data_IF_576070046938
#
_entry.id   IF_576070046938
#
_cell.length_a   1.000
_cell.length_b   1.000
_cell.length_c   1.000
_cell.angle_alpha   90.00
_cell.angle_beta   90.00
_cell.angle_gamma   90.00
#
_symmetry.space_group_name_H-M   'P 1'
#
loop_
_entity.id
_entity.type
_entity.pdbx_description
1 polymer ?
#
# COMPACT_ATOMS: atom_id res chain seq x y z
N UNK A 1 11.34 0.43 -10.42
CA UNK A 1 10.90 -0.68 -11.21
C UNK A 1 9.58 -0.91 -10.68
N UNK A 2 8.94 -1.40 -11.53
CA UNK A 2 7.29 -1.66 -11.77
C UNK A 2 7.49 -3.24 -10.67
N UNK A 3 8.61 -3.91 -11.08
CA UNK A 3 8.73 -5.27 -9.76
C UNK A 3 8.94 -4.89 -8.34
N UNK A 4 8.04 -4.73 -7.22
CA UNK A 4 8.13 -4.33 -6.28
C UNK A 4 8.99 -5.53 -5.25
N UNK A 5 8.95 -6.64 -5.63
CA UNK A 5 8.95 -8.09 -5.25
C UNK A 5 11.14 -7.30 -4.62
N UNK A 6 11.55 -7.28 -6.20
CA UNK A 6 12.86 -7.46 -6.26
C UNK A 6 13.46 -5.95 -6.29
N UNK A 7 12.58 -4.94 -5.23
CA UNK A 7 13.51 -3.48 -5.71
C UNK A 7 14.76 -3.49 -4.56
N UNK A 8 16.04 -3.57 -5.18
CA UNK A 8 16.67 -3.39 -4.37
C UNK A 8 16.75 -2.40 -3.31
N UNK A 9 16.12 -1.25 -3.31
CA UNK A 9 15.75 -0.06 -2.51
C UNK A 9 16.65 1.48 -2.91
N UNK A 10 16.76 2.19 -2.38
CA UNK A 10 17.47 3.42 -2.67
C UNK A 10 18.79 3.64 -1.79
N UNK A 11 20.05 4.25 -2.13
CA UNK A 11 21.32 4.58 -1.91
C UNK A 11 20.65 5.93 -0.78
N UNK A 12 21.44 5.35 0.02
CA UNK A 12 21.36 5.95 1.22
C UNK A 12 22.21 7.65 0.97
N UNK A 13 21.56 9.14 1.16
CA UNK A 13 22.07 10.13 0.94
C UNK A 13 22.54 10.87 2.70
N UNK A 14 23.74 11.83 1.99
CA UNK A 14 23.48 12.82 3.63
C UNK A 14 23.98 14.03 2.73
N UNK A 15 24.00 15.12 3.79
CA UNK A 15 24.17 16.46 2.99
C UNK A 15 25.90 16.60 3.06
N UNK A 16 26.53 17.56 2.44
CA UNK A 16 27.62 17.47 2.53
C UNK A 16 27.71 19.23 3.00
N UNK A 17 29.15 19.56 3.15
CA UNK A 17 29.17 21.18 3.55
C UNK A 17 28.41 22.05 2.84
N UNK A 18 28.40 22.14 1.92
CA UNK A 18 27.44 22.83 1.24
C UNK A 18 25.80 22.45 0.76
N UNK A 19 24.99 21.47 1.83
CA UNK A 19 23.80 21.09 1.50
C UNK A 19 23.39 20.66 0.72
N UNK A 20 24.36 19.95 -0.19
CA UNK A 20 23.99 19.44 -1.34
C UNK A 20 23.92 17.61 -0.75
N UNK A 21 22.96 16.97 -1.69
CA UNK A 21 22.87 15.42 -1.16
C UNK A 21 23.81 15.03 -2.00
N UNK A 22 24.71 14.17 -0.95
CA UNK A 22 25.74 12.93 -1.71
C UNK A 22 25.68 11.86 -0.97
N UNK A 23 26.24 10.32 -2.08
CA UNK A 23 26.30 9.39 -1.11
C UNK A 23 26.94 9.30 -0.10
N UNK A 24 26.44 8.68 0.90
CA UNK A 24 26.48 8.07 2.35
C UNK A 24 27.60 7.07 1.63
N UNK A 25 29.25 7.03 1.63
CA UNK A 25 29.93 6.52 1.58
C UNK A 25 30.82 5.91 3.01
N UNK A 26 30.59 4.91 3.32
CA UNK A 26 31.27 4.53 4.42
C UNK A 26 32.90 3.28 3.85
N UNK A 27 33.73 3.72 3.93
CA UNK A 27 34.68 2.07 3.58
C UNK A 27 34.93 2.11 2.46
N UNK A 28 34.33 2.32 1.38
CA UNK A 28 33.91 2.00 0.01
C UNK A 28 32.70 0.80 0.13
N UNK A 29 31.87 1.25 1.07
CA UNK A 29 30.57 0.86 1.31
C UNK A 29 29.63 2.16 0.72
N UNK A 30 27.83 1.55 0.44
CA UNK A 30 27.07 2.17 0.43
C UNK A 30 25.63 1.38 1.21
N UNK A 31 24.93 2.16 1.66
CA UNK A 31 23.77 1.98 2.20
C UNK A 31 22.68 1.91 1.28
N UNK A 32 21.88 0.96 1.15
CA UNK A 32 20.83 0.57 0.87
C UNK A 32 19.52 0.72 1.78
N UNK A 33 18.10 1.55 1.55
CA UNK A 33 17.02 1.32 2.14
C UNK A 33 15.92 0.73 0.84
N UNK A 34 15.04 -0.01 1.20
CA UNK A 34 13.75 -0.45 1.05
C UNK A 34 12.66 -0.72 1.69
N UNK A 35 11.64 -0.81 1.02
CA UNK A 35 10.09 -0.98 1.38
C UNK A 35 10.25 -2.42 1.67
N UNK A 36 10.88 -3.79 1.41
CA UNK A 36 10.61 -4.95 1.17
C UNK A 36 9.71 -5.67 0.79
N UNK A 37 8.75 -5.15 -0.06
CA UNK A 37 7.77 -5.94 -0.60
C UNK A 37 7.80 -7.08 -0.57
N UNK A 38 6.82 -8.04 -0.56
CA UNK A 38 6.93 -9.29 -0.86
C UNK A 38 5.88 -10.18 -0.86
N UNK A 39 5.08 -11.31 -1.46
CA UNK A 39 4.10 -11.86 -0.99
C UNK A 39 3.73 -12.03 0.64
N UNK A 40 4.72 -11.95 1.64
CA UNK A 40 4.71 -12.04 3.05
C UNK A 40 3.54 -10.57 3.59
N UNK A 41 4.45 -9.40 2.74
CA UNK A 41 3.84 -8.23 2.96
C UNK A 41 5.08 -7.51 3.10
N UNK A 42 4.96 -6.00 3.87
CA UNK A 42 6.09 -5.02 3.77
C UNK A 42 6.63 -5.42 4.55
N UNK A 43 8.17 -5.67 4.16
CA UNK A 43 9.11 -5.65 5.37
C UNK A 43 10.78 -4.83 5.08
N UNK A 44 10.35 -4.03 5.50
CA UNK A 44 11.05 -2.79 5.39
C UNK A 44 12.76 -3.10 5.32
N UNK A 45 13.47 -2.98 4.80
CA UNK A 45 15.41 -3.62 5.24
C UNK A 45 16.55 -2.76 5.03
N UNK A 46 17.36 -2.56 5.65
CA UNK A 46 18.33 -1.97 5.10
C UNK A 46 19.80 -2.60 4.85
N UNK A 47 20.59 -2.83 4.02
CA UNK A 47 21.30 -3.18 2.97
C UNK A 47 22.54 -1.98 3.47
N UNK A 48 24.10 -3.43 2.95
CA UNK A 48 25.53 -2.78 2.42
C UNK A 48 25.46 -3.24 1.53
N UNK A 49 26.07 -2.20 0.48
CA UNK A 49 26.43 -2.91 -0.81
C UNK A 49 28.06 -2.42 -0.69
N UNK A 50 28.80 -2.80 -1.22
CA UNK A 50 30.02 -2.83 -1.26
C UNK A 50 30.33 -2.45 -2.80
N UNK A 51 30.99 -1.58 -3.29
CA UNK A 51 31.95 -0.90 -3.85
C UNK A 51 32.54 -1.49 -4.98
N UNK A 52 33.29 -2.44 -4.57
CA UNK A 52 33.94 -3.05 -4.74
C UNK A 52 33.82 -4.29 -5.64
N UNK A 53 33.16 -5.52 -4.63
CA UNK A 53 32.52 -6.53 -5.10
C UNK A 53 31.04 -6.53 -6.01
N UNK A 54 30.32 -5.62 -6.03
CA UNK A 54 29.26 -4.95 -6.29
C UNK A 54 28.10 -6.03 -5.44
N UNK A 55 28.27 -6.36 -4.19
CA UNK A 55 27.74 -7.57 -3.61
C UNK A 55 26.96 -6.96 -2.34
N UNK A 56 25.71 -6.70 -2.33
CA UNK A 56 24.52 -6.68 -0.98
C UNK A 56 24.99 -7.72 0.13
N UNK A 57 24.65 -6.87 1.57
CA UNK A 57 24.45 -7.73 2.65
C UNK A 57 23.65 -7.36 3.34
N UNK A 58 22.75 -8.06 3.55
CA UNK A 58 21.27 -7.57 4.57
C UNK A 58 21.78 -7.07 6.16
N UNK A 59 21.95 -6.30 6.56
CA UNK A 59 22.30 -5.77 7.95
C UNK A 59 21.17 -5.86 8.98
N UNK A 60 19.78 -5.59 8.45
CA UNK A 60 18.69 -5.35 9.31
C UNK A 60 17.78 -5.64 8.25
N UNK A 61 16.43 -6.19 8.13
CA UNK A 61 14.90 -6.78 8.15
C UNK A 61 13.65 -6.56 9.30
N UNK A 62 12.70 -5.73 8.85
CA UNK A 62 11.63 -5.72 9.87
C UNK A 62 10.84 -7.49 10.09
N UNK A 63 10.55 -8.04 11.01
CA UNK A 63 10.29 -8.66 11.40
C UNK A 63 8.52 -8.51 11.31
N UNK A 64 8.03 -9.85 10.54
CA UNK A 64 6.47 -9.91 10.52
C UNK A 64 5.73 -9.83 11.62
N UNK A 65 5.32 -9.31 12.13
CA UNK A 65 4.02 -8.51 13.15
C UNK A 65 2.75 -7.64 13.07
N UNK A 66 2.03 -7.59 13.93
CA UNK A 66 1.36 -6.67 14.00
C UNK A 66 1.29 -5.38 13.94
N UNK A 67 2.86 -4.64 13.80
CA UNK A 67 2.93 -3.51 13.63
C UNK A 67 3.42 -3.20 11.80
N UNK A 68 3.51 -2.52 11.74
CA UNK A 68 4.35 -1.62 10.12
C UNK A 68 5.41 -0.84 10.33
N UNK A 69 6.47 -1.54 10.05
CA UNK A 69 7.64 -0.19 10.39
C UNK A 69 8.24 -0.13 9.17
N UNK A 70 8.55 1.27 8.98
CA UNK A 70 9.03 1.92 7.42
C UNK A 70 10.38 2.89 7.96
N UNK A 71 11.27 2.28 7.14
CA UNK A 71 12.63 3.49 7.11
C UNK A 71 12.24 4.66 6.88
N UNK A 72 12.22 5.74 7.67
CA UNK A 72 11.97 6.92 7.39
C UNK A 72 13.31 7.84 7.10
N UNK A 73 14.45 7.71 7.92
CA UNK A 73 15.54 7.93 7.47
C UNK A 73 16.81 7.33 8.32
N UNK A 74 18.14 7.61 7.16
CA UNK A 74 19.55 7.09 8.09
C UNK A 74 20.30 8.55 8.85
N UNK A 75 20.25 8.52 10.02
CA UNK A 75 20.48 9.46 10.75
C UNK A 75 21.94 9.05 11.00
N UNK A 76 22.57 8.13 11.38
CA UNK A 76 24.29 7.81 10.49
C UNK A 76 24.40 6.74 10.68
N UNK A 77 24.68 6.77 9.00
CA UNK A 77 25.35 6.00 8.35
C UNK A 77 26.61 4.87 8.66
N UNK A 78 27.38 5.69 9.73
CA UNK A 78 28.67 4.70 9.83
C UNK A 78 28.47 4.14 11.54
N UNK A 79 27.22 4.87 12.25
CA UNK A 79 26.77 4.01 13.17
C UNK A 79 25.68 2.85 13.12
N UNK A 80 25.45 2.96 12.17
CA UNK A 80 23.88 2.33 11.74
C UNK A 80 22.86 2.87 12.91
N UNK A 81 22.27 4.42 12.55
CA UNK A 81 21.31 4.41 13.30
C UNK A 81 20.50 5.10 12.17
N UNK A 82 18.98 4.30 12.53
CA UNK A 82 18.39 4.92 11.50
C UNK A 82 16.79 5.29 12.24
N UNK A 83 16.07 6.20 11.69
CA UNK A 83 14.55 6.61 12.16
C UNK A 83 13.97 5.51 11.66
N UNK A 84 12.57 5.36 12.32
CA UNK A 84 11.80 4.28 11.72
C UNK A 84 10.24 5.04 12.13
N UNK A 85 8.96 4.90 11.35
CA UNK A 85 7.98 5.34 11.72
C UNK A 85 7.47 4.03 11.96
N UNK A 86 6.53 3.75 13.27
CA UNK A 86 5.97 2.31 13.53
C UNK A 86 4.54 2.42 14.28
N UNK A 87 3.40 1.95 13.44
CA UNK A 87 1.94 2.00 13.58
C UNK A 87 1.78 1.11 13.42
N UNK A 88 0.53 0.55 13.68
CA UNK A 88 -0.24 -0.51 13.95
C UNK A 88 -2.06 -0.26 13.27
N UNK A 89 -2.35 -1.23 13.01
CA UNK A 89 -4.11 -0.79 12.71
C UNK A 89 -4.56 0.32 13.67
N UNK A 90 -3.84 -0.14 15.13
CA UNK A 90 -5.07 0.95 16.30
C UNK A 90 -4.20 2.01 16.95
N UNK A 91 -2.74 1.73 16.68
CA UNK A 91 -1.52 2.66 17.23
C UNK A 91 -1.15 3.72 16.09
N UNK A 92 -1.53 4.92 16.44
CA UNK A 92 -1.17 6.19 15.83
C UNK A 92 0.64 6.01 15.36
N UNK A 93 0.83 6.62 14.17
CA UNK A 93 2.30 6.48 13.80
C UNK A 93 3.28 7.35 14.80
N UNK A 94 4.35 6.66 15.41
CA UNK A 94 5.41 7.26 16.02
C UNK A 94 6.89 7.29 15.58
N UNK A 95 7.19 8.07 15.54
CA UNK A 95 8.88 7.94 15.30
C UNK A 95 9.69 6.87 16.50
N UNK A 96 10.66 6.86 15.81
CA UNK A 96 11.39 5.66 16.75
C UNK A 96 13.12 5.59 16.32
N UNK A 97 14.19 5.57 16.91
CA UNK A 97 15.60 5.62 16.69
C UNK A 97 15.54 4.01 16.95
N UNK A 98 16.22 3.32 15.94
CA UNK A 98 16.78 1.86 16.10
C UNK A 98 18.72 1.81 15.74
N UNK A 99 19.83 1.16 16.33
CA UNK A 99 20.57 0.86 16.15
C UNK A 99 20.86 -0.20 15.66
N UNK A 100 20.63 -0.49 14.06
CA UNK A 100 21.05 -1.51 13.39
C UNK A 100 22.43 -2.31 13.48
N UNK A 101 23.38 -2.10 13.50
CA UNK A 101 24.95 -2.60 13.76
C UNK A 101 24.60 -3.48 15.51
N UNK A 102 23.94 -3.25 16.47
CA UNK A 102 23.29 -3.64 17.72
C UNK A 102 22.89 -5.05 17.39
N UNK A 103 23.67 -6.27 17.38
CA UNK A 103 22.17 -7.69 17.45
C UNK A 103 21.06 -7.10 18.73
N UNK A 104 19.96 -7.64 18.04
CA UNK A 104 19.01 -7.31 18.91
C UNK A 104 18.41 -6.06 19.42
N UNK A 105 18.53 -5.51 18.91
CA UNK A 105 18.66 -3.41 18.87
C UNK A 105 17.02 -3.14 18.91
N UNK A 106 16.40 -3.33 20.33
CA UNK A 106 14.85 -2.81 20.40
C UNK A 106 15.06 -1.02 19.64
N UNK A 107 13.59 -0.69 18.97
CA UNK A 107 13.71 0.66 18.84
C UNK A 107 13.43 1.35 19.80
N UNK A 108 13.76 2.40 20.16
CA UNK A 108 13.24 3.61 21.28
C UNK A 108 12.28 4.33 20.79
N UNK A 109 11.17 4.76 21.25
CA UNK A 109 10.22 5.59 21.12
C UNK A 109 10.93 7.05 20.98
N UNK A 110 10.71 8.27 19.77
CA UNK A 110 11.44 9.59 20.51
C UNK A 110 10.12 10.58 20.20
N UNK A 111 9.12 10.22 19.30
CA UNK A 111 7.52 10.95 19.41
C UNK A 111 6.93 10.13 20.08
N UNK A 112 6.06 10.89 20.47
CA UNK A 112 4.99 10.46 21.53
C UNK A 112 3.42 10.98 20.76
N UNK A 113 3.19 11.09 19.96
CA UNK A 113 1.92 11.57 19.36
C UNK A 113 0.43 10.71 19.77
N UNK A 114 -0.56 11.42 19.83
CA UNK A 114 -1.85 10.82 19.97
C UNK A 114 -2.48 10.72 19.05
N UNK A 115 -3.60 9.49 18.65
CA UNK A 115 -4.62 9.68 17.66
C UNK A 115 -5.48 10.89 17.76
N UNK A 116 -5.47 11.96 16.68
CA UNK A 116 -6.18 12.79 16.54
C UNK A 116 -7.83 11.76 16.13
N UNK A 117 -7.64 10.68 15.55
CA UNK A 117 -8.94 10.63 13.98
C UNK A 117 -9.72 9.12 15.66
N UNK A 118 -10.34 9.25 16.36
CA UNK A 118 -10.81 9.03 17.54
C UNK A 118 -12.39 7.76 16.90
N UNK A 119 -12.88 9.18 16.16
CA UNK A 119 -14.17 8.83 15.29
C UNK A 119 -13.99 6.76 14.34
N UNK A 120 -12.74 6.93 13.80
CA UNK A 120 -11.98 5.62 12.88
C UNK A 120 -11.99 4.89 14.23
N UNK A 121 -11.95 5.00 15.09
CA UNK A 121 -11.10 3.64 15.87
C UNK A 121 -11.74 2.53 16.16
N UNK A 122 -13.15 2.28 15.95
CA UNK A 122 -13.96 1.24 15.33
C UNK A 122 -14.31 0.87 14.18
N UNK A 123 -13.75 1.51 12.74
CA UNK A 123 -13.36 1.09 11.65
C UNK A 123 -12.77 -0.37 11.35
N UNK A 124 -12.82 -1.46 10.66
CA UNK A 124 -12.57 -2.45 10.29
C UNK A 124 -11.95 -2.28 9.04
N UNK A 125 -10.74 -2.91 9.25
CA UNK A 125 -9.83 -2.90 8.37
C UNK A 125 -9.25 -4.27 8.01
N UNK A 126 -9.35 -4.68 6.22
CA UNK A 126 -8.35 -5.90 6.09
C UNK A 126 -7.72 -5.82 4.83
N UNK A 127 -6.94 -6.62 4.24
CA UNK A 127 -6.15 -6.27 3.09
C UNK A 127 -7.10 -7.72 2.64
N UNK A 128 -7.70 -7.82 1.80
CA UNK A 128 -8.06 -8.38 0.36
C UNK A 128 -7.64 -8.79 -0.64
N UNK A 129 -7.40 -10.20 -1.07
CA UNK A 129 -7.07 -10.74 -2.06
C UNK A 129 -8.03 -11.59 -2.87
N UNK A 130 -8.19 -11.40 -4.19
CA UNK A 130 -8.98 -12.20 -5.17
C UNK A 130 -8.02 -11.91 -6.50
N UNK A 131 -8.83 -12.46 -7.19
CA UNK A 131 -8.25 -12.98 -8.83
C UNK A 131 -9.46 -12.34 -9.68
N UNK A 132 -8.89 -12.15 -10.93
CA UNK A 132 -9.86 -11.43 -12.24
C UNK A 132 -10.40 -12.82 -12.56
N UNK A 133 -10.68 -13.01 -13.44
CA UNK A 133 -10.94 -14.20 -14.73
C UNK A 133 -9.85 -14.89 -15.27
N UNK A 134 -8.86 -13.57 -15.75
CA UNK A 134 -7.80 -14.11 -16.54
C UNK A 134 -6.81 -14.45 -15.65
N UNK A 135 -6.66 -14.33 -14.69
CA UNK A 135 -6.11 -14.93 -13.66
C UNK A 135 -5.20 -13.73 -12.60
N UNK A 136 -4.99 -12.76 -13.03
CA UNK A 136 -4.64 -11.71 -12.57
C UNK A 136 -4.63 -11.71 -11.12
N UNK A 137 -3.65 -11.70 -10.01
CA UNK A 137 -4.12 -11.62 -8.91
C UNK A 137 -4.15 -10.10 -8.82
N UNK A 138 -5.18 -9.73 -7.63
CA UNK A 138 -5.68 -8.58 -7.21
C UNK A 138 -5.88 -7.95 -5.97
N UNK A 139 -5.58 -6.70 -5.39
CA UNK A 139 -5.71 -6.83 -3.99
C UNK A 139 -6.68 -5.73 -3.63
N UNK A 140 -7.50 -5.48 -2.58
CA UNK A 140 -8.03 -3.75 -1.99
C UNK A 140 -8.19 -3.66 -0.47
N UNK A 141 -8.16 -2.51 -0.07
CA UNK A 141 -8.46 -2.17 1.42
C UNK A 141 -9.97 -2.24 1.47
N UNK A 142 -10.14 -3.16 2.61
CA UNK A 142 -11.72 -3.39 2.81
C UNK A 142 -11.96 -2.62 4.32
N UNK A 143 -12.64 -1.45 4.35
CA UNK A 143 -13.06 -0.80 5.53
C UNK A 143 -14.66 -1.25 5.32
N UNK A 144 -15.37 -1.65 6.87
CA UNK A 144 -16.49 -1.81 7.46
C UNK A 144 -17.05 -0.41 8.41
N UNK A 145 -17.80 -0.03 8.54
CA UNK A 145 -18.23 0.74 9.45
C UNK A 145 -17.97 0.24 10.61
N UNK A 146 -17.75 1.02 11.60
CA UNK A 146 -17.17 0.66 13.39
C UNK A 146 -19.45 0.20 13.80
N UNK A 147 -18.72 -0.64 14.15
CA UNK A 147 -19.40 -1.97 14.79
C UNK A 147 -20.33 -2.71 14.01
N UNK A 148 -19.97 -3.01 12.45
CA UNK A 148 -20.33 -3.79 11.61
C UNK A 148 -20.40 -5.35 12.20
N UNK A 149 -21.16 -5.65 12.41
CA UNK A 149 -21.54 -7.21 13.10
C UNK A 149 -21.53 -8.04 11.75
N UNK A 150 -20.50 -9.15 11.66
CA UNK A 150 -19.81 -9.47 10.34
C UNK A 150 -20.76 -11.44 10.54
N UNK A 151 -21.64 -11.44 11.57
CA UNK A 151 -22.53 -12.49 11.46
C UNK A 151 -23.42 -12.21 11.15
N UNK A 152 -24.07 -10.87 11.54
CA UNK A 152 -25.74 -10.35 10.91
C UNK A 152 -25.69 -10.70 8.95
N UNK A 153 -24.53 -10.37 8.49
CA UNK A 153 -24.04 -10.27 7.16
C UNK A 153 -24.86 -9.15 6.59
N UNK A 154 -25.52 -7.63 7.34
CA UNK A 154 -26.34 -6.99 6.98
C UNK A 154 -25.53 -6.14 5.62
N UNK A 155 -26.53 -6.09 4.53
CA UNK A 155 -25.82 -5.77 3.44
C UNK A 155 -26.08 -4.30 3.18
N UNK A 156 -24.83 -3.78 3.31
CA UNK A 156 -24.26 -2.17 2.89
C UNK A 156 -24.38 -1.67 1.89
N UNK A 157 -24.22 -0.44 1.28
CA UNK A 157 -24.17 -0.04 0.17
C UNK A 157 -22.50 -0.05 0.39
N UNK A 158 -22.25 -0.69 -1.42
CA UNK A 158 -20.00 0.29 -1.23
C UNK A 158 -19.91 1.29 -1.91
N UNK A 159 -18.51 1.66 -1.56
CA UNK A 159 -17.74 2.56 -2.44
C UNK A 159 -16.70 1.90 -2.78
N UNK A 160 -16.57 2.24 -4.09
CA UNK A 160 -14.94 1.45 -4.38
C UNK A 160 -14.24 2.82 -4.76
N UNK A 161 -13.06 2.67 -4.19
CA UNK A 161 -11.87 3.96 -4.54
C UNK A 161 -10.57 2.95 -5.44
N UNK A 162 -10.12 3.94 -6.51
CA UNK A 162 -9.41 3.17 -7.13
C UNK A 162 -8.59 3.98 -8.28
N UNK A 163 -7.18 3.62 -8.03
CA UNK A 163 -6.26 4.37 -9.18
C UNK A 163 -5.74 3.46 -10.09
N UNK A 164 -5.99 3.40 -11.40
CA UNK A 164 -5.45 2.51 -12.03
C UNK A 164 -3.91 2.72 -12.54
N UNK A 165 -3.21 1.23 -12.81
CA UNK A 165 -1.44 1.49 -13.11
C UNK A 165 -1.25 0.53 -14.09
N UNK A 166 -0.09 1.15 -15.04
CA UNK A 166 -0.03 0.81 -15.87
C UNK A 166 1.41 -0.65 -15.77
N UNK A 167 1.09 -1.62 -16.61
CA UNK A 167 2.35 -2.60 -15.94
C UNK A 167 2.46 -3.62 -17.66
N UNK A 168 3.50 -4.08 -17.80
CA UNK A 168 4.05 -4.44 -18.60
C UNK A 168 3.92 -6.11 -18.73
N UNK A 169 3.52 -6.77 -17.62
CA UNK A 169 3.32 -8.14 -17.44
C UNK A 169 2.31 -7.95 -15.85
N UNK A 170 1.82 -9.12 -16.11
CA UNK A 170 0.73 -9.72 -15.01
C UNK A 170 1.26 -10.33 -13.86
N UNK A 171 2.54 -10.68 -13.42
CA UNK A 171 3.06 -10.99 -12.50
C UNK A 171 3.92 -9.22 -11.37
N UNK A 172 4.01 -8.89 -11.99
CA UNK A 172 4.54 -7.11 -11.51
C UNK A 172 3.15 -6.67 -11.15
N UNK A 173 2.13 -6.75 -12.09
CA UNK A 173 0.74 -6.20 -11.99
C UNK A 173 -0.04 -6.62 -10.27
N UNK A 174 0.28 -7.71 -10.02
CA UNK A 174 -0.37 -8.87 -8.50
C UNK A 174 0.40 -8.40 -7.64
N UNK A 175 1.48 -7.65 -7.63
CA UNK A 175 2.41 -7.85 -6.10
C UNK A 175 1.59 -6.99 -5.67
N UNK A 176 1.68 -6.80 -4.14
CA UNK A 176 1.11 -5.83 -3.10
C UNK A 176 2.14 -5.12 -2.37
N UNK A 177 2.01 -4.62 -2.36
CA UNK A 177 2.92 -3.00 -1.93
C UNK A 177 2.21 -2.27 -1.25
N UNK A 178 1.20 -2.53 -0.63
CA UNK A 178 0.48 -2.15 0.95
C UNK A 178 0.72 -2.86 2.08
N UNK A 179 0.42 -2.03 3.23
CA UNK A 179 0.40 -3.02 4.42
C UNK A 179 -0.97 -3.04 5.21
N UNK A 180 -1.51 -4.63 5.74
CA UNK A 180 -2.53 -4.21 6.35
C UNK A 180 -2.33 -3.48 7.74
N UNK A 181 -1.46 -3.38 8.29
CA UNK A 181 -0.87 -3.05 9.59
C UNK A 181 -0.93 -1.24 9.47
N UNK A 182 -1.03 -0.87 8.36
CA UNK A 182 -0.91 0.49 8.33
C UNK A 182 -2.39 1.57 9.42
N UNK A 183 -1.22 2.40 9.85
CA UNK A 183 -2.92 3.18 10.52
C UNK A 183 -4.13 3.58 9.65
N UNK A 184 -5.14 3.49 10.37
CA UNK A 184 -6.08 3.78 9.60
C UNK A 184 -6.24 5.81 9.86
N UNK A 185 -5.77 6.24 9.28
CA UNK A 185 -6.14 7.45 8.93
C UNK A 185 -7.12 8.23 8.18
N UNK A 186 -8.16 8.73 8.14
CA UNK A 186 -9.07 9.71 7.09
C UNK A 186 -7.83 11.01 6.41
N UNK A 187 -7.51 11.26 5.15
CA UNK A 187 -7.29 11.77 4.30
C UNK A 187 -8.31 12.81 3.58
N UNK A 188 -7.44 14.06 3.31
CA UNK A 188 -8.33 15.07 2.37
C UNK A 188 -8.78 14.22 1.14
N UNK A 189 -9.80 13.89 0.50
CA UNK A 189 -10.24 13.48 -0.38
C UNK A 189 -10.08 11.69 -0.54
N UNK A 190 -9.90 11.01 0.62
CA UNK A 190 -10.20 9.86 0.73
C UNK A 190 -11.21 9.42 1.07
N UNK A 191 -11.88 7.75 0.74
CA UNK A 191 -12.93 7.43 1.04
C UNK A 191 -13.42 6.86 2.15
N UNK A 192 -12.18 6.90 3.25
CA UNK A 192 -12.63 6.36 4.54
C UNK A 192 -13.53 6.85 5.75
N UNK A 193 -13.94 8.40 5.14
CA UNK A 193 -15.13 8.74 5.90
C UNK A 193 -16.46 8.11 5.64
N UNK A 194 -16.74 7.96 4.14
CA UNK A 194 -17.69 6.91 4.06
C UNK A 194 -18.29 5.65 5.09
N UNK A 195 -17.17 4.89 5.14
CA UNK A 195 -17.36 3.70 6.59
C UNK A 195 -17.50 4.16 7.81
N UNK A 196 -17.49 5.81 7.96
CA UNK A 196 -18.31 6.38 9.46
C UNK A 196 -19.82 6.69 8.86
N UNK A 197 -20.43 6.90 7.84
CA UNK A 197 -21.71 6.92 7.15
C UNK A 197 -22.38 5.81 6.90
N UNK A 198 -21.73 4.25 7.18
CA UNK A 198 -22.56 2.77 6.73
C UNK A 198 -22.04 2.15 5.48
N UNK A 199 -21.13 2.87 4.42
CA UNK A 199 -20.68 2.34 3.87
C UNK A 199 -19.54 1.51 4.02
N UNK A 200 -19.76 0.31 3.21
CA UNK A 200 -18.36 -0.39 3.07
C UNK A 200 -17.86 0.35 2.15
N UNK A 201 -16.16 0.05 2.31
CA UNK A 201 -15.27 0.92 1.66
C UNK A 201 -14.06 0.07 0.78
N UNK A 202 -14.18 -0.03 -0.23
CA UNK A 202 -12.97 -1.09 -0.56
C UNK A 202 -11.80 0.02 -1.52
N UNK A 203 -11.11 0.18 -0.60
CA UNK A 203 -10.09 1.30 -0.60
C UNK A 203 -8.90 0.78 -1.53
N UNK A 204 -8.30 2.06 -2.16
CA UNK A 204 -7.18 1.11 -2.93
C UNK A 204 -7.02 -0.25 -4.06
N UNK A 205 -8.35 -0.31 -4.30
CA UNK A 205 -8.19 -1.56 -5.19
C UNK A 205 -7.35 -1.49 -6.48
N UNK A 206 -6.68 -2.71 -6.48
CA UNK A 206 -5.75 -2.83 -7.75
C UNK A 206 -6.82 -3.06 -9.04
N UNK A 207 -6.57 -1.68 -10.13
CA UNK A 207 -6.66 -2.06 -11.24
C UNK A 207 -5.36 -1.66 -11.81
N UNK A 208 -4.84 -3.43 -12.53
CA UNK A 208 -3.41 -2.98 -13.13
C UNK A 208 -4.47 -2.85 -14.74
N UNK A 209 -3.57 -2.45 -15.72
CA UNK A 209 -3.90 -2.13 -17.05
C UNK A 209 -2.16 -2.75 -17.64
N UNK A 210 -2.46 -4.21 -18.58
CA UNK A 210 -1.59 -4.69 -18.63
C UNK A 210 -1.61 -4.50 -20.17
N UNK A 211 -0.24 -4.76 -20.70
CA UNK A 211 0.22 -5.07 -21.72
C UNK A 211 1.73 -5.35 -21.92
N UNK A 212 0.99 -6.91 -22.71
CA UNK A 212 2.32 -7.39 -22.50
C UNK A 212 3.08 -7.98 -24.13
N UNK A 213 4.37 -7.98 -24.44
CA UNK A 213 4.60 -8.15 -25.46
C UNK A 213 4.96 -6.66 -26.15
N UNK A 214 4.53 -6.79 -27.42
CA UNK A 214 4.27 -6.00 -28.21
C UNK A 214 3.19 -4.43 -28.33
N UNK A 215 2.24 -5.35 -27.00
CA UNK A 215 0.50 -4.79 -26.71
C UNK A 215 1.09 -3.63 -25.79
N UNK A 216 0.81 -2.63 -26.07
CA UNK A 216 0.51 -0.79 -24.66
C UNK A 216 -0.83 -1.56 -24.02
N UNK A 217 -0.56 -0.92 -23.15
CA UNK A 217 -1.84 -1.19 -21.69
C UNK A 217 -2.88 -0.64 -22.52
N UNK A 218 -3.23 0.63 -23.19
CA UNK A 218 -3.98 1.43 -23.04
C UNK A 218 -4.87 0.85 -24.42
N UNK A 219 -4.20 -0.12 -25.30
CA UNK A 219 -4.86 -0.67 -26.20
C UNK A 219 -6.17 -1.63 -25.62
N UNK A 220 -6.16 -2.12 -24.58
CA UNK A 220 -7.53 -2.53 -24.02
C UNK A 220 -7.47 -2.28 -22.65
N UNK A 221 -7.39 -0.98 -22.61
CA UNK A 221 -7.57 -0.38 -20.97
C UNK A 221 -9.03 -0.49 -20.62
N UNK A 222 -10.07 -0.22 -21.51
CA UNK A 222 -11.60 -0.04 -20.99
C UNK A 222 -11.92 -1.58 -20.90
N UNK A 223 -11.91 -2.76 -21.24
CA UNK A 223 -12.14 -4.02 -21.01
C UNK A 223 -11.61 -4.67 -19.80
N UNK A 224 -10.15 -4.00 -19.34
CA UNK A 224 -9.50 -4.59 -18.35
C UNK A 224 -9.86 -3.69 -16.94
N UNK A 225 -10.32 -2.57 -17.30
CA UNK A 225 -11.19 -2.13 -15.88
C UNK A 225 -12.06 -2.33 -15.99
N UNK A 226 -13.24 -2.82 -16.35
CA UNK A 226 -14.33 -3.29 -16.43
C UNK A 226 -14.29 -4.96 -15.62
N UNK A 227 -12.94 -5.79 -16.14
CA UNK A 227 -12.62 -7.23 -15.66
C UNK A 227 -12.06 -6.41 -14.06
N UNK A 228 -11.28 -5.86 -13.78
CA UNK A 228 -10.86 -5.20 -12.74
C UNK A 228 -12.09 -5.29 -11.59
N UNK A 229 -12.58 -3.77 -12.12
CA UNK A 229 -14.21 -3.66 -11.28
C UNK A 229 -15.27 -4.68 -10.70
N UNK A 230 -14.87 -5.57 -12.08
CA UNK A 230 -16.22 -6.74 -11.53
C UNK A 230 -15.54 -7.76 -10.96
N UNK A 231 -13.90 -8.54 -10.62
CA UNK A 231 -13.30 -8.69 -10.06
C UNK A 231 -13.73 -8.58 -8.50
N UNK A 232 -13.42 -7.57 -8.13
CA UNK A 232 -13.08 -6.62 -6.90
C UNK A 232 -15.17 -6.33 -6.27
N UNK A 233 -15.78 -6.27 -7.07
CA UNK A 233 -17.48 -6.44 -6.75
C UNK A 233 -17.56 -7.43 -6.32
N UNK A 234 -17.42 -8.78 -7.09
CA UNK A 234 -17.51 -10.18 -7.00
C UNK A 234 -16.93 -10.86 -5.49
N UNK A 235 -15.81 -10.21 -5.47
CA UNK A 235 -14.84 -10.69 -3.94
C UNK A 235 -15.40 -10.19 -2.96
N UNK A 236 -15.93 -9.10 -3.07
CA UNK A 236 -16.60 -8.10 -1.55
C UNK A 236 -17.99 -8.71 -1.64
N UNK A 237 -18.92 -9.51 -2.33
CA UNK A 237 -20.37 -9.90 -2.73
C UNK A 237 -19.90 -10.93 -2.07
N UNK A 238 -18.82 -12.31 -2.46
CA UNK A 238 -19.16 -13.04 -1.82
C UNK A 238 -18.78 -13.37 -0.27
N UNK A 239 -18.05 -11.99 0.44
CA UNK A 239 -17.88 -12.15 1.90
C UNK A 239 -19.68 -11.79 2.22
N UNK A 240 -20.72 -11.49 1.37
CA UNK A 240 -21.99 -10.95 2.16
C UNK A 240 -22.35 -9.54 2.93
N UNK A 241 -21.19 -8.83 2.48
CA UNK A 241 -21.35 -7.86 3.12
C UNK A 241 -22.51 -6.45 2.86
N UNK A 242 -22.28 -6.51 1.23
CA UNK A 242 -22.71 -5.16 0.38
C UNK A 242 -24.11 -5.36 -0.28
N UNK A 243 -24.71 -4.88 -0.98
CA UNK A 243 -25.71 -4.96 -1.82
C UNK A 243 -25.22 -4.30 -3.22
N UNK A 244 -25.36 -5.46 -4.02
CA UNK A 244 -24.70 -5.14 -5.24
C UNK A 244 -25.18 -4.00 -6.32
N UNK A 245 -26.79 -3.51 -5.81
CA UNK A 245 -27.28 -2.63 -6.66
C UNK A 245 -26.31 -1.16 -5.93
N UNK A 246 -25.95 -1.22 -4.93
CA UNK A 246 -26.30 0.19 -4.36
C UNK A 246 -24.30 0.01 -4.30
N UNK A 247 -23.83 0.19 -5.59
CA UNK A 247 -22.43 0.15 -5.40
C UNK A 247 -21.98 1.44 -6.31
N UNK A 248 -21.35 2.44 -5.95
CA UNK A 248 -20.38 3.13 -6.18
C UNK A 248 -18.94 3.28 -6.43
N UNK A 249 -18.59 3.85 -7.14
CA UNK A 249 -17.26 4.07 -7.53
C UNK A 249 -16.52 5.20 -7.89
N UNK A 250 -15.23 5.61 -7.62
CA UNK A 250 -14.67 7.32 -7.08
C UNK A 250 -12.89 6.85 -7.72
N UNK A 251 -12.58 8.03 -7.70
CA UNK A 251 -11.40 8.02 -8.10
C UNK A 251 -10.39 9.38 -8.33
N UNK A 252 -9.15 10.07 -8.03
CA UNK A 252 -8.87 11.42 -8.19
C UNK A 252 -7.50 11.15 -9.16
N UNK A 253 -7.83 12.57 -10.67
CA UNK A 253 -6.88 12.02 -11.72
C UNK A 253 -7.40 11.00 -12.64
N UNK A 254 -6.12 9.87 -12.98
CA UNK A 254 -6.55 8.81 -13.53
C UNK A 254 -7.13 8.11 -12.80
N UNK A 255 -7.80 7.90 -11.35
CA UNK A 255 -9.09 7.31 -10.74
C UNK A 255 -10.10 8.04 -11.24
N UNK A 256 -10.34 9.84 -11.58
CA UNK A 256 -11.50 10.15 -11.87
C UNK A 256 -11.73 9.83 -13.42
N UNK A 257 -10.76 9.46 -14.34
CA UNK A 257 -10.89 9.20 -15.91
C UNK A 257 -11.26 8.20 -15.83
N UNK A 258 -10.72 6.87 -14.81
CA UNK A 258 -11.33 5.41 -14.82
C UNK A 258 -12.81 5.50 -14.44
N UNK A 259 -13.26 6.12 -13.44
CA UNK A 259 -14.53 6.65 -12.72
C UNK A 259 -15.44 6.77 -14.16
N UNK A 260 -15.50 7.57 -15.02
CA UNK A 260 -16.15 8.24 -16.06
C UNK A 260 -15.99 6.99 -17.15
N UNK A 261 -14.78 6.22 -17.59
CA UNK A 261 -15.10 5.38 -18.54
C UNK A 261 -16.24 3.94 -17.85
N UNK A 262 -15.87 3.54 -16.17
CA UNK A 262 -16.80 2.42 -16.28
C UNK A 262 -17.92 2.75 -15.96
N UNK A 263 -18.69 3.90 -15.82
CA UNK A 263 -20.16 4.15 -15.60
C UNK A 263 -20.65 4.68 -17.43
N UNK A 264 -19.75 4.67 -18.11
CA UNK A 264 -20.42 4.68 -19.65
C UNK A 264 -19.99 3.36 -20.29
N UNK A 265 -19.48 2.41 -19.94
CA UNK A 265 -19.03 1.35 -20.27
C UNK A 265 -19.41 -0.29 -19.79
N UNK A 266 -19.82 0.23 -18.41
CA UNK A 266 -20.85 -0.93 -17.35
C UNK A 266 -21.71 0.09 -16.89
N UNK A 267 -22.26 -1.76 -16.40
CA UNK A 267 -24.08 -1.44 -15.43
C UNK A 267 -23.36 -2.00 -14.58
N UNK A 268 -21.92 -1.94 -13.77
CA UNK A 268 -21.91 -2.40 -12.26
C UNK A 268 -22.13 -1.36 -11.17
N UNK A 269 -21.98 -0.05 -11.44
CA UNK A 269 -22.46 1.11 -10.42
C UNK A 269 -23.25 1.70 -10.97
N UNK A 270 -23.79 1.96 -9.22
CA UNK A 270 -25.25 2.91 -9.32
C UNK A 270 -24.97 4.48 -9.15
N UNK A 271 -23.47 4.72 -8.98
CA UNK A 271 -23.21 6.12 -9.13
C UNK A 271 -21.75 6.36 -9.20
N UNK A 272 -21.04 7.53 -9.30
CA UNK A 272 -19.65 7.72 -9.57
C UNK A 272 -19.11 8.86 -9.08
N UNK A 273 -18.07 9.06 -8.24
CA UNK A 273 -17.51 10.54 -8.25
C UNK A 273 -15.99 10.66 -8.54
N UNK A 274 -15.86 11.87 -9.38
CA UNK A 274 -14.61 11.67 -10.44
C UNK A 274 -13.83 13.05 -9.96
#
# INVERSE_FOLDING_TARGET
TQDAYNDPGSFVTEANQYGWSVLAINKGKLLLSGDGASAEGILPFVDDFDLKTLKTTRLWRAQKSDKYEQVTDVIDAKKGIILERIQSKTEFPNLYVRHIFQKGGKPKQVTFNKNPFESTKNVSKELIKYKREDGVELSGTLYLPPNYDKKKKEKLPMLMWAYPREFKDAATAGQVTTSENQFVAPSYGGPIFWALKGYVVLDDAAFPIIGEGKQEPNDTYVPQLVANAKAAIDAVDKLGFIDRERVAVGGHSYGAFMTANLLSHSNLFAAGIA
#
